data_IF_590295724472
#
_entry.id   IF_590295724472
#
_cell.length_a   1.000
_cell.length_b   1.000
_cell.length_c   1.000
_cell.angle_alpha   90.00
_cell.angle_beta   90.00
_cell.angle_gamma   90.00
#
_symmetry.space_group_name_H-M   'P 1'
#
loop_
_entity.id
_entity.type
_entity.pdbx_description
1 polymer ?
#
# COMPACT_ATOMS: atom_id res chain seq x y z
N UNK A 1 -40.82 12.77 -51.26
CA UNK A 1 -39.47 12.93 -50.96
C UNK A 1 -39.69 12.53 -49.54
N UNK A 2 -38.59 10.92 -49.34
CA UNK A 2 -38.73 10.63 -47.74
C UNK A 2 -38.66 11.45 -46.95
N UNK A 3 -39.06 11.43 -45.74
CA UNK A 3 -38.95 12.42 -44.59
C UNK A 3 -37.51 11.60 -43.99
N UNK A 4 -36.27 12.35 -43.86
CA UNK A 4 -35.08 12.31 -43.25
C UNK A 4 -35.08 12.19 -41.77
N UNK A 5 -35.44 11.44 -41.08
CA UNK A 5 -35.60 10.89 -39.75
C UNK A 5 -33.99 11.15 -39.17
N UNK A 6 -33.46 12.17 -38.39
CA UNK A 6 -32.17 11.61 -37.58
C UNK A 6 -31.80 10.99 -36.57
N UNK A 7 -31.00 10.31 -36.16
CA UNK A 7 -31.20 9.23 -35.05
C UNK A 7 -30.11 9.30 -34.11
N UNK A 8 -30.26 9.91 -32.78
CA UNK A 8 -29.54 10.46 -32.08
C UNK A 8 -28.92 8.89 -31.12
N UNK A 9 -28.05 8.59 -30.71
CA UNK A 9 -27.72 8.37 -29.58
C UNK A 9 -27.03 9.29 -28.42
N UNK A 10 -27.90 9.69 -27.46
CA UNK A 10 -27.63 11.11 -26.43
C UNK A 10 -27.21 10.30 -24.92
N UNK A 11 -25.76 10.54 -24.96
CA UNK A 11 -24.98 10.09 -24.08
C UNK A 11 -25.24 11.12 -22.77
N UNK A 12 -25.58 11.64 -21.31
CA UNK A 12 -25.44 12.44 -20.62
C UNK A 12 -24.97 11.99 -19.55
N UNK A 13 -24.44 10.98 -19.36
CA UNK A 13 -23.24 10.81 -18.59
C UNK A 13 -22.49 9.39 -19.10
N UNK A 14 -21.46 8.53 -18.35
CA UNK A 14 -20.71 7.68 -19.08
C UNK A 14 -21.51 6.50 -18.72
N UNK A 15 -22.72 6.28 -17.66
CA UNK A 15 -23.65 4.93 -17.68
C UNK A 15 -24.95 4.87 -18.43
N UNK A 16 -25.78 6.64 -19.45
CA UNK A 16 -26.83 6.82 -19.42
C UNK A 16 -26.84 7.32 -20.86
N UNK A 17 -27.61 6.14 -21.63
CA UNK A 17 -27.44 6.82 -23.30
C UNK A 17 -29.27 6.54 -23.51
N UNK A 18 -29.64 7.42 -24.38
CA UNK A 18 -30.38 7.48 -24.96
C UNK A 18 -31.03 7.91 -25.91
N UNK A 19 -31.81 6.94 -26.74
CA UNK A 19 -31.87 7.38 -27.81
C UNK A 19 -33.02 8.37 -28.56
N UNK A 20 -32.60 9.65 -28.93
CA UNK A 20 -33.88 10.39 -29.58
C UNK A 20 -33.50 10.43 -31.26
N UNK A 21 -35.25 10.56 -31.40
CA UNK A 21 -35.45 10.91 -32.88
C UNK A 21 -35.91 11.86 -32.79
N UNK A 22 -35.65 12.93 -34.29
CA UNK A 22 -36.05 14.26 -35.01
C UNK A 22 -36.25 13.58 -36.64
N UNK A 23 -37.62 14.48 -36.58
CA UNK A 23 -38.41 14.11 -37.67
C UNK A 23 -37.56 15.13 -39.01
N UNK A 24 -36.74 15.90 -38.47
CA UNK A 24 -35.74 16.83 -39.66
C UNK A 24 -34.49 17.58 -38.98
N UNK A 25 -33.47 17.76 -39.25
CA UNK A 25 -32.28 18.39 -38.67
C UNK A 25 -32.78 19.99 -38.16
N UNK A 26 -32.11 19.99 -36.87
CA UNK A 26 -32.41 21.11 -36.33
C UNK A 26 -31.84 22.79 -36.80
N UNK A 27 -32.55 23.73 -36.60
CA UNK A 27 -31.99 24.48 -37.51
C UNK A 27 -30.76 25.68 -36.89
N UNK A 28 -30.58 25.31 -35.29
CA UNK A 28 -29.18 25.25 -34.63
C UNK A 28 -28.91 24.05 -34.00
N UNK A 29 -27.17 24.34 -33.31
CA UNK A 29 -27.22 23.73 -32.51
C UNK A 29 -27.65 24.29 -30.99
N UNK A 30 -28.16 25.20 -30.80
CA UNK A 30 -28.84 25.80 -29.37
C UNK A 30 -30.47 25.39 -29.49
N UNK A 31 -31.05 25.64 -30.91
CA UNK A 31 -32.45 24.77 -30.73
C UNK A 31 -31.91 22.76 -30.35
N UNK A 32 -30.90 22.38 -30.83
CA UNK A 32 -31.08 21.00 -30.74
C UNK A 32 -30.82 20.57 -29.31
N UNK A 33 -29.26 21.58 -28.21
CA UNK A 33 -29.25 21.90 -26.74
C UNK A 33 -30.64 21.81 -26.21
N UNK A 34 -31.93 23.15 -26.50
CA UNK A 34 -32.83 23.24 -26.00
C UNK A 34 -33.75 22.15 -25.97
N UNK A 35 -33.70 21.36 -27.26
CA UNK A 35 -34.60 19.89 -27.44
C UNK A 35 -34.01 18.94 -26.39
N UNK A 36 -33.15 19.30 -26.44
CA UNK A 36 -31.77 18.03 -25.67
C UNK A 36 -32.61 18.06 -23.98
N UNK A 37 -32.23 19.63 -23.58
CA UNK A 37 -32.59 19.96 -22.00
C UNK A 37 -34.19 19.14 -21.82
N UNK A 38 -34.85 19.73 -22.73
CA UNK A 38 -36.39 19.32 -22.32
C UNK A 38 -36.62 18.20 -22.13
N UNK A 39 -36.46 17.16 -23.23
CA UNK A 39 -36.68 15.09 -23.30
C UNK A 39 -36.17 14.89 -22.05
N UNK A 40 -34.46 15.57 -21.67
CA UNK A 40 -34.13 14.68 -20.71
C UNK A 40 -33.91 15.54 -19.62
N UNK A 41 -34.71 16.23 -19.36
CA UNK A 41 -35.62 17.48 -17.82
C UNK A 41 -33.79 18.07 -17.53
N UNK A 42 -32.88 18.45 -18.14
CA UNK A 42 -31.34 18.62 -17.51
C UNK A 42 -31.70 20.57 -17.35
N UNK A 43 -31.35 20.58 -15.86
CA UNK A 43 -31.30 21.84 -15.58
C UNK A 43 -30.21 22.69 -15.30
N UNK A 44 -28.77 22.27 -16.18
CA UNK A 44 -27.93 22.72 -16.55
C UNK A 44 -27.44 22.84 -17.93
N UNK A 45 -25.90 24.21 -17.86
CA UNK A 45 -25.85 24.12 -19.52
C UNK A 45 -24.47 23.29 -19.88
N UNK A 46 -24.64 23.03 -20.86
CA UNK A 46 -23.71 21.83 -21.99
C UNK A 46 -23.21 22.37 -23.32
N UNK A 47 -22.26 21.64 -23.35
CA UNK A 47 -21.41 21.61 -24.90
C UNK A 47 -22.11 20.21 -25.32
N UNK A 48 -22.15 20.51 -26.77
CA UNK A 48 -22.50 19.13 -27.37
C UNK A 48 -20.83 18.58 -27.92
N UNK A 49 -21.16 17.72 -28.14
CA UNK A 49 -19.63 16.73 -28.51
C UNK A 49 -20.61 15.71 -29.68
N UNK A 50 -19.82 15.36 -31.30
CA UNK A 50 -20.43 14.04 -32.24
C UNK A 50 -18.76 13.21 -31.76
N UNK A 51 -19.27 11.87 -32.41
CA UNK A 51 -18.24 10.91 -32.83
C UNK A 51 -18.48 11.04 -34.34
N UNK A 52 -16.89 11.70 -34.84
CA UNK A 52 -17.07 12.09 -36.13
C UNK A 52 -16.77 10.80 -36.67
N UNK A 53 -17.85 10.30 -37.62
CA UNK A 53 -16.94 8.99 -38.84
C UNK A 53 -16.29 9.00 -39.59
N UNK A 54 -15.59 10.42 -40.00
CA UNK A 54 -14.16 10.67 -40.84
C UNK A 54 -13.26 10.77 -40.33
N UNK A 55 -12.94 10.85 -38.90
CA UNK A 55 -11.64 10.69 -38.15
C UNK A 55 -11.95 9.63 -36.81
N UNK A 56 -12.19 8.05 -37.45
CA UNK A 56 -12.28 6.87 -36.44
C UNK A 56 -12.53 7.07 -35.13
N UNK A 57 -14.06 8.37 -35.92
CA UNK A 57 -15.04 7.98 -34.08
C UNK A 57 -14.71 8.72 -33.36
N UNK A 58 -13.62 9.91 -33.72
CA UNK A 58 -13.17 10.78 -32.22
C UNK A 58 -14.13 11.32 -31.95
N UNK A 59 -14.32 12.29 -30.54
CA UNK A 59 -14.84 13.15 -30.15
C UNK A 59 -14.91 14.15 -30.82
N UNK A 60 -15.50 15.00 -31.71
CA UNK A 60 -15.78 16.28 -32.22
C UNK A 60 -16.48 17.70 -31.23
N UNK A 61 -16.23 18.13 -31.00
CA UNK A 61 -17.13 19.36 -30.74
C UNK A 61 -18.37 19.96 -31.48
N UNK A 62 -19.28 19.48 -31.64
CA UNK A 62 -20.52 20.40 -32.44
C UNK A 62 -20.68 22.00 -32.41
N UNK A 63 -20.58 22.55 -33.48
CA UNK A 63 -20.22 23.54 -33.36
C UNK A 63 -21.50 24.52 -34.52
N UNK A 64 -20.84 24.03 -35.65
CA UNK A 64 -22.26 24.23 -37.15
C UNK A 64 -22.73 22.56 -37.12
N UNK A 65 -24.37 22.91 -37.12
CA UNK A 65 -25.09 22.11 -37.34
C UNK A 65 -25.71 21.03 -38.75
N UNK A 66 -24.89 21.41 -39.89
CA UNK A 66 -24.36 21.01 -40.62
C UNK A 66 -23.46 19.55 -40.61
N UNK A 67 -22.91 19.62 -39.59
CA UNK A 67 -21.54 18.80 -39.83
C UNK A 67 -22.16 17.49 -38.51
N UNK A 68 -23.56 17.74 -38.74
CA UNK A 68 -24.32 16.38 -37.98
C UNK A 68 -24.73 15.40 -38.78
N UNK A 69 -24.25 14.03 -38.45
CA UNK A 69 -24.88 13.17 -39.73
C UNK A 69 -26.27 12.58 -39.26
N UNK A 70 -26.65 12.28 -40.40
CA UNK A 70 -28.03 11.50 -40.01
C UNK A 70 -27.88 10.43 -38.68
N UNK A 71 -27.36 9.84 -38.42
CA UNK A 71 -27.02 8.46 -37.47
C UNK A 71 -25.86 9.09 -36.64
N UNK A 72 -25.52 9.85 -35.30
CA UNK A 72 -24.77 10.55 -35.32
C UNK A 72 -24.86 9.62 -33.42
N UNK A 73 -23.89 9.29 -32.79
CA UNK A 73 -23.38 9.59 -31.33
C UNK A 73 -22.98 11.01 -30.81
N UNK A 74 -24.52 11.50 -29.81
CA UNK A 74 -24.32 12.75 -28.91
C UNK A 74 -23.86 12.32 -27.51
N UNK A 75 -22.79 13.53 -27.50
CA UNK A 75 -22.01 13.30 -25.80
C UNK A 75 -22.77 14.67 -25.13
N UNK A 76 -23.21 14.56 -24.18
CA UNK A 76 -23.26 15.89 -23.69
C UNK A 76 -22.23 16.21 -22.57
N UNK A 77 -21.46 17.49 -22.71
CA UNK A 77 -20.59 17.79 -22.45
C UNK A 77 -20.82 19.03 -21.21
N UNK A 78 -21.22 18.75 -19.78
CA UNK A 78 -21.08 19.70 -18.87
C UNK A 78 -20.16 20.86 -18.80
N UNK A 79 -21.07 21.99 -19.18
CA UNK A 79 -19.96 23.29 -19.04
C UNK A 79 -19.82 23.53 -17.58
N UNK A 80 -18.57 23.56 -17.75
CA UNK A 80 -18.08 23.31 -15.65
C UNK A 80 -16.98 24.82 -16.13
N UNK A 81 -17.64 25.32 -14.90
CA UNK A 81 -16.66 26.08 -14.36
C UNK A 81 -15.33 25.61 -14.03
N UNK A 82 -14.27 25.10 -14.53
CA UNK A 82 -13.43 24.28 -13.95
C UNK A 82 -13.30 24.04 -12.89
N UNK A 83 -13.65 23.05 -13.13
CA UNK A 83 -13.66 21.43 -11.68
C UNK A 83 -14.30 20.52 -12.68
N UNK A 84 -13.87 19.50 -13.35
CA UNK A 84 -13.96 18.32 -13.21
C UNK A 84 -13.08 17.79 -14.90
N UNK A 85 -11.83 17.55 -14.62
CA UNK A 85 -10.88 15.80 -14.48
C UNK A 85 -11.55 15.28 -15.84
N UNK A 86 -10.17 15.38 -17.27
CA UNK A 86 -10.07 13.84 -17.22
C UNK A 86 -9.07 13.60 -17.11
N UNK A 87 -8.48 12.39 -16.55
CA UNK A 87 -7.25 11.22 -16.81
C UNK A 87 -5.90 11.74 -16.11
N UNK A 88 -5.36 11.06 -15.02
CA UNK A 88 -3.81 10.77 -15.18
C UNK A 88 -4.21 9.47 -13.93
N UNK A 89 -4.69 8.48 -14.56
CA UNK A 89 -4.18 6.76 -13.91
C UNK A 89 -2.69 7.27 -13.23
N UNK A 90 -2.13 7.19 -11.88
CA UNK A 90 -1.64 5.86 -11.37
C UNK A 90 -2.42 5.70 -9.44
N UNK A 91 -2.41 4.29 -9.63
CA UNK A 91 -2.62 3.29 -8.39
C UNK A 91 -3.96 3.98 -7.01
N UNK A 92 -4.69 3.31 -6.98
CA UNK A 92 -4.87 1.77 -5.71
C UNK A 92 -6.07 1.30 -6.15
N UNK A 93 -6.00 0.03 -5.96
CA UNK A 93 -6.55 -0.84 -6.02
C UNK A 93 -7.42 -0.60 -4.29
N UNK A 94 -8.84 -0.33 -3.87
CA UNK A 94 -9.63 -1.06 -3.20
C UNK A 94 -10.90 -0.69 -3.46
N UNK A 95 -12.02 -1.67 -3.56
CA UNK A 95 -13.42 -1.70 -3.72
C UNK A 95 -14.37 -1.35 -2.71
N UNK A 96 -14.90 0.17 -3.18
CA UNK A 96 -16.36 0.21 -2.38
C UNK A 96 -16.30 0.40 -0.74
N UNK A 97 -15.87 1.50 0.03
CA UNK A 97 -15.92 1.93 1.23
C UNK A 97 -17.02 3.12 0.71
N UNK A 98 -18.39 2.93 0.60
CA UNK A 98 -19.54 3.68 0.86
C UNK A 98 -19.27 4.64 1.68
N UNK A 99 -18.76 5.75 2.25
CA UNK A 99 -18.96 6.99 3.43
C UNK A 99 -20.11 6.81 3.51
N UNK A 100 -21.05 7.18 4.88
CA UNK A 100 -22.15 7.54 4.92
C UNK A 100 -22.56 9.39 4.63
N UNK A 101 -23.87 9.08 3.43
CA UNK A 101 -23.68 10.88 3.17
C UNK A 101 -23.38 12.36 3.80
N UNK A 102 -22.75 12.70 3.06
CA UNK A 102 -22.68 13.75 2.80
C UNK A 102 -23.26 15.14 2.41
N UNK A 103 -23.74 16.14 3.58
CA UNK A 103 -24.68 16.32 3.62
C UNK A 103 -25.00 17.83 3.15
N UNK A 104 -23.80 18.82 2.37
CA UNK A 104 -23.65 19.95 2.16
C UNK A 104 -22.88 19.83 1.36
N UNK A 105 -22.34 20.93 -0.03
CA UNK A 105 -21.85 21.48 -0.94
C UNK A 105 -20.55 22.43 -0.34
N UNK A 106 -19.44 22.92 -0.38
CA UNK A 106 -18.77 24.30 -0.09
C UNK A 106 -19.32 25.39 -0.24
N UNK A 107 -19.99 26.30 1.12
CA UNK A 107 -20.60 27.73 0.29
C UNK A 107 -19.96 28.65 -0.52
N UNK A 108 -20.29 29.15 -1.33
CA UNK A 108 -19.34 30.39 -1.88
C UNK A 108 -19.19 31.73 -0.49
N UNK A 109 -20.36 31.86 0.51
CA UNK A 109 -19.56 32.49 1.47
C UNK A 109 -19.42 31.70 2.63
N UNK A 110 -18.68 31.21 3.79
CA UNK A 110 -18.80 30.41 4.48
C UNK A 110 -19.68 31.02 5.39
N UNK A 111 -20.89 30.01 6.50
CA UNK A 111 -21.24 30.41 7.88
C UNK A 111 -20.40 30.68 8.86
N UNK A 112 -20.28 31.69 9.65
CA UNK A 112 -19.81 31.79 11.21
C UNK A 112 -20.73 30.70 11.90
N UNK A 113 -19.92 29.91 12.32
CA UNK A 113 -20.86 28.81 13.32
C UNK A 113 -20.75 29.50 14.30
N UNK A 114 -21.98 29.21 15.39
CA UNK A 114 -21.76 29.38 16.57
C UNK A 114 -21.05 29.17 17.46
N UNK A 115 -20.06 29.61 18.22
CA UNK A 115 -19.12 29.43 19.27
C UNK A 115 -19.24 29.14 20.97
N UNK A 116 -18.70 28.60 21.59
CA UNK A 116 -19.24 28.51 23.10
C UNK A 116 -19.45 29.69 23.44
N UNK A 117 -20.24 30.08 24.26
CA UNK A 117 -20.93 31.14 24.93
C UNK A 117 -20.38 31.83 25.58
N UNK A 118 -18.54 31.53 26.09
CA UNK A 118 -17.97 32.21 26.92
C UNK A 118 -17.42 32.67 25.61
N UNK A 119 -16.97 32.42 24.68
CA UNK A 119 -16.10 33.14 23.41
C UNK A 119 -17.26 34.00 22.30
N UNK A 120 -18.54 33.42 22.16
CA UNK A 120 -19.53 34.51 21.95
C UNK A 120 -19.71 35.87 22.78
N UNK A 121 -19.58 35.83 23.91
CA UNK A 121 -19.81 37.15 24.70
C UNK A 121 -18.81 37.95 24.88
N UNK A 122 -16.86 37.40 24.33
CA UNK A 122 -15.96 38.11 24.47
C UNK A 122 -15.48 38.59 22.91
N UNK A 123 -16.31 38.00 21.97
CA UNK A 123 -16.30 38.40 20.76
C UNK A 123 -17.07 39.53 20.22
N UNK A 124 -18.43 39.26 20.92
CA UNK A 124 -19.36 40.25 21.39
C UNK A 124 -18.75 41.82 21.91
N UNK A 125 -17.80 41.77 23.06
CA UNK A 125 -17.82 42.66 23.70
C UNK A 125 -16.32 42.79 23.17
N UNK A 126 -15.42 42.50 22.20
CA UNK A 126 -14.34 42.62 21.19
C UNK A 126 -14.78 43.74 20.28
N UNK A 127 -15.87 43.35 19.44
CA UNK A 127 -16.34 43.96 18.53
C UNK A 127 -16.95 45.46 19.01
N UNK A 128 -17.69 45.14 20.03
CA UNK A 128 -17.88 46.64 20.51
C UNK A 128 -16.82 47.76 20.91
N UNK A 129 -15.93 47.14 21.81
CA UNK A 129 -14.41 47.85 22.01
C UNK A 129 -14.13 48.24 20.84
N UNK A 130 -13.80 47.78 19.90
CA UNK A 130 -12.82 47.99 18.76
C UNK A 130 -13.59 49.23 17.94
N UNK A 131 -14.98 48.96 17.59
CA UNK A 131 -15.84 49.88 16.97
C UNK A 131 -16.01 51.40 17.88
N UNK A 132 -15.87 50.99 18.99
CA UNK A 132 -15.65 52.48 19.81
C UNK A 132 -14.31 53.25 20.33
N UNK A 133 -13.15 52.28 20.28
CA UNK A 133 -11.92 52.47 20.91
C UNK A 133 -10.72 52.09 19.46
N UNK A 134 -10.83 51.37 18.12
CA UNK A 134 -9.97 50.84 17.31
C UNK A 134 -9.14 49.93 18.14
N UNK A 135 -9.80 49.39 19.37
CA UNK A 135 -8.64 48.20 20.07
C UNK A 135 -8.89 46.91 19.37
N UNK A 136 -7.83 46.46 19.18
CA UNK A 136 -7.95 44.87 18.44
C UNK A 136 -7.83 44.14 19.82
N UNK A 137 -9.77 43.06 19.95
CA UNK A 137 -9.53 42.37 20.54
C UNK A 137 -8.06 41.11 21.03
N UNK A 138 -7.52 40.44 22.06
CA UNK A 138 -6.77 39.85 22.39
C UNK A 138 -7.16 38.09 22.99
N UNK A 139 -7.35 37.35 22.43
CA UNK A 139 -8.16 36.46 23.31
C UNK A 139 -6.57 35.55 23.46
N UNK A 140 -7.20 34.40 24.64
CA UNK A 140 -6.39 33.49 25.36
C UNK A 140 -5.74 32.24 24.13
N UNK A 141 -5.21 31.57 25.07
CA UNK A 141 -5.03 29.94 24.15
C UNK A 141 -6.06 29.17 23.67
N UNK A 142 -6.38 28.64 25.26
CA UNK A 142 -7.78 28.86 25.31
C UNK A 142 -8.81 28.62 24.48
N UNK A 143 -9.29 30.05 24.46
CA UNK A 143 -10.36 30.59 23.60
C UNK A 143 -10.02 30.47 21.56
N UNK A 144 -8.66 30.63 21.77
CA UNK A 144 -8.31 30.28 20.38
C UNK A 144 -7.87 28.89 19.41
N UNK A 145 -8.03 27.79 20.52
CA UNK A 145 -8.49 26.63 20.24
C UNK A 145 -10.27 26.05 20.66
N UNK A 146 -10.66 26.84 20.89
CA UNK A 146 -12.76 26.58 21.35
C UNK A 146 -12.99 27.28 19.67
N UNK A 147 -12.61 28.44 19.34
CA UNK A 147 -12.79 28.51 18.18
C UNK A 147 -11.87 28.00 16.75
N UNK A 148 -11.16 27.76 16.79
CA UNK A 148 -10.23 26.84 15.76
C UNK A 148 -11.29 25.36 15.76
N UNK A 149 -11.51 24.64 16.84
CA UNK A 149 -12.35 23.34 17.08
C UNK A 149 -13.61 23.78 15.97
N UNK A 150 -14.26 24.92 16.65
CA UNK A 150 -15.61 24.81 16.28
C UNK A 150 -15.66 25.00 14.65
N UNK A 151 -14.66 26.00 14.29
CA UNK A 151 -14.69 26.34 12.76
C UNK A 151 -14.19 24.83 12.04
N UNK A 152 -13.33 24.12 12.95
CA UNK A 152 -13.28 22.75 12.17
C UNK A 152 -13.97 21.58 12.41
N UNK A 153 -14.97 21.79 12.76
CA UNK A 153 -16.65 20.96 12.95
C UNK A 153 -17.45 21.66 12.06
N UNK A 154 -17.39 22.58 11.91
CA UNK A 154 -18.41 23.33 10.80
C UNK A 154 -17.80 22.95 9.27
N UNK A 155 -16.63 22.98 8.85
CA UNK A 155 -16.34 22.94 7.87
C UNK A 155 -15.56 21.54 7.36
N UNK A 156 -15.89 20.76 8.80
CA UNK A 156 -15.89 19.51 8.56
C UNK A 156 -17.36 18.78 7.87
N UNK A 157 -18.59 19.57 7.96
CA UNK A 157 -19.83 19.27 7.71
C UNK A 157 -19.76 19.65 6.24
N UNK A 158 -18.99 20.05 5.45
CA UNK A 158 -19.39 20.23 4.08
C UNK A 158 -17.74 19.28 3.39
N UNK A 159 -16.81 19.75 3.76
CA UNK A 159 -15.76 18.46 3.30
C UNK A 159 -15.11 17.83 4.04
N UNK A 160 -15.24 17.09 4.67
CA UNK A 160 -14.01 15.62 5.69
C UNK A 160 -12.88 16.31 4.76
N UNK A 161 -12.77 15.77 3.88
CA UNK A 161 -11.03 16.15 2.96
C UNK A 161 -11.26 17.37 1.61
N UNK A 162 -10.96 18.49 1.85
CA UNK A 162 -10.59 19.31 0.44
C UNK A 162 -9.29 18.59 -0.50
N UNK A 163 -9.98 18.75 -1.69
CA UNK A 163 -8.70 18.06 -2.66
C UNK A 163 -7.28 18.95 -3.13
N UNK A 164 -6.58 18.51 -3.42
CA UNK A 164 -5.08 19.27 -3.90
C UNK A 164 -5.17 20.93 -4.20
N UNK A 165 -6.38 21.14 -5.46
CA UNK A 165 -6.74 22.98 -5.91
C UNK A 165 -7.06 23.51 -4.95
N UNK A 166 -7.56 22.60 -3.62
CA UNK A 166 -8.13 23.55 -2.60
C UNK A 166 -7.34 24.33 -1.69
N UNK A 167 -6.50 25.08 -1.27
CA UNK A 167 -5.83 25.64 -0.68
C UNK A 167 -5.58 25.29 0.58
N UNK A 168 -6.38 25.20 1.46
CA UNK A 168 -6.41 24.16 2.80
C UNK A 168 -5.98 22.82 3.21
N UNK A 169 -5.63 22.31 2.17
CA UNK A 169 -5.62 20.84 2.27
C UNK A 169 -4.12 20.49 2.08
N UNK A 170 -3.29 21.34 1.24
CA UNK A 170 -2.02 21.64 1.08
C UNK A 170 -1.21 22.03 2.51
N UNK A 171 -2.09 22.99 2.31
CA UNK A 171 -1.65 23.48 4.33
C UNK A 171 -1.70 22.25 5.47
N UNK A 172 -2.91 21.62 5.55
CA UNK A 172 -3.30 20.80 6.20
C UNK A 172 -2.08 19.26 6.03
N UNK A 173 -1.67 18.97 4.64
CA UNK A 173 -0.96 18.29 4.41
C UNK A 173 0.60 18.38 4.98
N UNK A 174 0.82 19.93 4.44
CA UNK A 174 2.56 20.29 5.53
C UNK A 174 2.21 20.39 6.72
N UNK A 175 0.76 20.74 7.78
CA UNK A 175 0.67 20.90 8.96
C UNK A 175 0.81 19.79 9.61
N UNK A 176 0.52 18.41 9.26
CA UNK A 176 0.90 17.39 8.98
C UNK A 176 2.05 16.83 8.94
N UNK A 177 2.59 17.21 8.17
CA UNK A 177 4.29 16.32 7.61
C UNK A 177 4.96 17.42 8.49
N UNK A 178 4.89 18.41 9.04
CA UNK A 178 5.60 19.52 10.13
C UNK A 178 5.57 19.04 11.75
N UNK A 179 4.19 18.77 11.90
CA UNK A 179 3.76 18.35 13.23
C UNK A 179 4.48 16.91 12.70
N UNK A 180 4.32 15.83 12.22
CA UNK A 180 4.86 14.79 12.25
C UNK A 180 6.87 14.60 11.98
N UNK A 181 6.96 15.29 11.38
CA UNK A 181 8.72 15.91 11.12
C UNK A 181 9.21 16.18 12.73
N UNK A 182 8.48 17.03 13.16
CA UNK A 182 8.34 17.79 14.86
C UNK A 182 8.57 16.83 15.74
N UNK A 183 7.50 16.19 15.73
CA UNK A 183 7.32 15.10 16.85
C UNK A 183 9.20 13.72 16.46
N UNK A 184 8.99 13.39 15.06
CA UNK A 184 10.59 12.90 15.33
C UNK A 184 11.43 13.26 15.27
N UNK A 185 11.63 14.66 15.17
CA UNK A 185 12.86 15.08 15.65
C UNK A 185 12.87 15.21 17.26
N UNK A 186 11.75 15.33 18.11
CA UNK A 186 11.62 14.92 19.36
C UNK A 186 12.27 13.82 19.71
N UNK A 187 11.20 12.70 19.36
CA UNK A 187 11.73 11.40 19.20
C UNK A 187 13.06 11.38 19.35
N UNK A 188 13.59 11.42 18.37
CA UNK A 188 15.36 11.18 17.86
C UNK A 188 16.51 11.61 18.73
N UNK A 189 16.17 13.12 19.25
CA UNK A 189 16.55 13.66 20.55
C UNK A 189 16.31 13.16 21.87
N UNK A 190 15.08 12.62 22.19
CA UNK A 190 15.30 11.94 23.41
C UNK A 190 15.89 10.68 23.35
N UNK A 191 16.59 10.21 22.34
CA UNK A 191 17.16 8.90 21.79
C UNK A 191 16.18 7.55 21.58
N UNK A 192 14.99 8.18 21.10
CA UNK A 192 14.35 6.98 20.26
C UNK A 192 15.06 6.34 18.96
N UNK A 193 15.72 4.87 18.94
CA UNK A 193 16.48 4.64 17.72
C UNK A 193 15.92 4.34 16.64
N UNK A 194 14.50 4.15 16.67
CA UNK A 194 13.73 3.70 15.54
C UNK A 194 13.75 5.27 14.56
N UNK A 195 13.42 6.05 15.00
CA UNK A 195 14.01 7.20 14.44
C UNK A 195 14.89 8.56 14.04
N UNK A 196 15.79 7.91 15.10
CA UNK A 196 17.00 8.43 15.65
C UNK A 196 17.96 7.74 14.15
N UNK A 197 18.25 6.37 13.57
CA UNK A 197 18.85 5.50 12.99
C UNK A 197 18.93 6.45 11.50
N UNK A 198 17.82 6.84 11.46
CA UNK A 198 17.38 7.39 9.53
C UNK A 198 17.70 9.36 9.85
N UNK A 199 18.12 9.48 11.11
CA UNK A 199 18.59 10.97 11.40
C UNK A 199 19.56 11.69 10.81
N UNK A 200 19.96 11.44 9.69
CA UNK A 200 21.50 11.30 9.18
C UNK A 200 21.36 11.62 8.39
N UNK A 201 20.73 13.04 7.38
CA UNK A 201 21.18 14.00 6.31
C UNK A 201 22.29 14.49 7.14
N UNK A 202 23.53 14.83 6.43
CA UNK A 202 24.75 15.98 6.20
C UNK A 202 23.76 16.74 5.40
N UNK A 203 24.13 18.03 6.27
CA UNK A 203 23.56 19.29 6.24
C UNK A 203 24.55 20.36 6.25
N UNK A 204 24.25 21.44 5.97
CA UNK A 204 25.04 22.76 6.26
C UNK A 204 25.27 22.80 7.63
N UNK A 205 24.38 22.39 8.52
CA UNK A 205 24.23 22.76 9.57
C UNK A 205 24.77 21.62 10.32
N UNK A 206 24.78 20.13 10.02
CA UNK A 206 25.43 19.13 11.09
C UNK A 206 26.41 18.00 9.77
N UNK A 207 27.92 18.98 9.64
CA UNK A 207 28.90 18.49 8.59
C UNK A 207 28.86 17.21 8.75
N UNK A 208 29.11 17.10 10.42
CA UNK A 208 30.20 16.05 10.63
C UNK A 208 28.91 14.27 10.52
N UNK A 209 27.37 14.61 10.54
CA UNK A 209 26.69 13.61 9.92
C UNK A 209 27.18 12.76 8.40
N UNK A 210 26.76 11.41 8.89
CA UNK A 210 26.83 10.70 7.52
C UNK A 210 26.28 11.46 6.31
N UNK A 211 26.28 10.81 4.86
CA UNK A 211 25.96 11.42 3.90
C UNK A 211 24.79 10.84 3.51
N UNK A 212 23.77 11.18 3.14
CA UNK A 212 22.32 11.08 2.34
C UNK A 212 22.01 9.84 1.87
N UNK A 213 23.48 9.26 1.35
CA UNK A 213 23.65 8.14 0.75
C UNK A 213 24.25 6.81 0.85
N UNK A 214 25.13 7.26 2.45
CA UNK A 214 25.70 6.04 2.77
C UNK A 214 24.36 5.21 3.38
N UNK A 215 25.00 3.51 3.71
CA UNK A 215 24.21 2.38 3.01
C UNK A 215 22.93 2.25 4.43
N UNK A 216 22.35 3.43 4.97
CA UNK A 216 21.23 3.53 6.26
C UNK A 216 20.41 2.36 5.30
N UNK A 217 20.44 1.11 5.35
CA UNK A 217 19.38 0.27 6.40
C UNK A 217 18.02 0.89 6.38
N UNK A 218 17.34 1.26 5.51
CA UNK A 218 16.10 1.89 5.48
C UNK A 218 14.86 1.07 5.87
N UNK A 219 13.44 1.00 6.96
CA UNK A 219 12.58 0.06 7.24
C UNK A 219 12.21 -0.18 5.72
N UNK A 220 11.69 -1.54 5.21
CA UNK A 220 11.20 -1.64 4.09
C UNK A 220 9.56 -1.37 4.47
N UNK A 221 9.03 -1.13 3.56
CA UNK A 221 7.33 -0.59 3.66
C UNK A 221 6.53 -2.52 4.80
N UNK A 222 6.17 -1.80 5.46
CA UNK A 222 5.33 -2.77 6.69
C UNK A 222 6.47 -3.05 7.77
N UNK A 223 7.59 -2.63 7.83
CA UNK A 223 8.20 -2.93 9.07
C UNK A 223 7.82 -1.76 10.09
N UNK A 224 7.67 -2.44 11.17
CA UNK A 224 6.77 -1.44 12.61
C UNK A 224 7.98 -1.34 13.38
N UNK A 225 8.30 -2.46 13.70
CA UNK A 225 9.47 -2.10 14.23
C UNK A 225 10.88 -2.77 13.92
N UNK A 226 11.29 -1.68 13.66
CA UNK A 226 12.45 -1.94 12.76
C UNK A 226 13.74 -2.01 13.11
N UNK A 227 13.85 -1.08 14.54
CA UNK A 227 15.14 -0.78 15.75
C UNK A 227 14.24 -0.29 16.73
N UNK A 228 13.60 -0.88 17.76
CA UNK A 228 13.06 -0.67 19.13
C UNK A 228 13.97 0.15 19.92
N UNK A 229 13.31 0.50 20.64
CA UNK A 229 14.31 0.85 22.05
C UNK A 229 14.25 -0.60 23.17
N UNK A 230 15.25 -0.72 23.90
CA UNK A 230 15.65 -1.72 24.81
C UNK A 230 14.05 -1.57 25.87
N UNK A 231 13.97 -2.30 26.09
CA UNK A 231 12.82 -2.78 27.22
C UNK A 231 12.88 -2.03 28.45
N UNK A 232 12.01 -0.73 29.36
CA UNK A 232 12.37 -0.34 30.46
C UNK A 232 12.91 -0.78 31.31
N UNK A 233 13.95 -0.16 31.91
CA UNK A 233 15.24 -0.36 32.61
C UNK A 233 16.12 -1.65 32.42
N UNK A 234 16.35 -2.03 31.25
CA UNK A 234 17.39 -2.97 30.66
C UNK A 234 17.89 -2.31 29.45
N UNK A 235 19.63 -2.60 29.77
CA UNK A 235 20.40 -2.05 28.82
C UNK A 235 21.11 -3.27 27.84
N UNK A 236 22.32 -3.11 27.77
CA UNK A 236 22.67 -4.01 26.37
C UNK A 236 23.57 -5.32 27.35
N UNK A 237 23.98 -4.79 28.26
CA UNK A 237 24.23 -6.26 29.24
C UNK A 237 23.51 -7.04 29.78
N UNK A 238 22.42 -6.44 30.26
CA UNK A 238 20.96 -7.17 30.67
C UNK A 238 20.46 -8.04 29.90
N UNK A 239 20.00 -7.76 28.09
CA UNK A 239 19.86 -8.33 27.33
C UNK A 239 20.67 -9.50 26.69
N UNK A 240 22.36 -8.86 26.89
CA UNK A 240 22.99 -10.21 26.35
C UNK A 240 22.93 -10.99 27.57
N UNK A 241 22.62 -11.18 28.95
CA UNK A 241 22.87 -11.98 29.50
C UNK A 241 20.95 -13.21 29.72
N UNK A 242 20.13 -12.55 29.21
CA UNK A 242 19.08 -12.77 28.76
C UNK A 242 19.07 -13.57 27.13
N UNK A 243 20.38 -13.30 26.58
CA UNK A 243 20.58 -13.97 24.74
C UNK A 243 21.08 -15.37 25.77
N UNK A 244 22.52 -15.23 26.75
CA UNK A 244 22.76 -16.51 27.20
C UNK A 244 21.89 -17.30 28.04
N UNK A 245 21.15 -16.94 28.57
CA UNK A 245 20.35 -17.81 29.05
C UNK A 245 19.11 -18.17 28.12
N UNK A 246 18.48 -17.53 27.16
CA UNK A 246 17.77 -18.16 25.58
C UNK A 246 19.14 -19.80 25.14
N UNK A 247 20.11 -19.64 25.41
CA UNK A 247 21.27 -20.70 24.58
C UNK A 247 21.51 -21.69 25.24
N UNK A 248 21.44 -21.45 26.74
CA UNK A 248 21.84 -22.57 27.94
C UNK A 248 20.18 -23.23 27.39
N UNK A 249 18.84 -22.62 27.95
CA UNK A 249 17.77 -23.19 27.99
C UNK A 249 17.94 -23.87 26.94
N UNK A 250 17.86 -23.50 25.96
CA UNK A 250 18.23 -24.62 24.46
C UNK A 250 18.72 -26.05 24.43
N UNK A 251 19.76 -25.69 24.91
CA UNK A 251 20.30 -26.72 25.30
C UNK A 251 19.75 -27.97 26.16
N UNK A 252 18.45 -27.93 26.75
CA UNK A 252 18.29 -28.62 27.73
C UNK A 252 17.53 -29.80 26.69
N UNK A 253 17.29 -30.95 27.16
CA UNK A 253 16.40 -31.91 26.60
C UNK A 253 14.90 -31.37 27.18
N UNK A 254 14.48 -31.01 28.30
CA UNK A 254 13.08 -30.52 28.12
C UNK A 254 13.24 -29.05 28.18
N UNK A 255 12.80 -28.31 27.31
CA UNK A 255 12.84 -27.09 27.17
C UNK A 255 12.01 -26.26 27.68
N UNK A 256 11.87 -25.51 28.22
CA UNK A 256 10.99 -24.46 29.16
C UNK A 256 10.72 -23.51 27.69
N UNK A 257 9.76 -23.54 26.73
CA UNK A 257 8.89 -23.07 25.68
C UNK A 257 8.56 -21.61 25.69
N UNK A 258 7.17 -21.28 27.27
CA UNK A 258 7.15 -20.24 27.64
C UNK A 258 8.48 -19.43 27.53
N UNK A 259 9.27 -19.62 28.87
CA UNK A 259 10.38 -18.84 28.95
C UNK A 259 11.48 -18.46 27.54
N UNK A 260 11.21 -19.58 26.82
CA UNK A 260 12.35 -18.94 25.82
C UNK A 260 11.89 -17.88 24.62
N UNK A 261 10.45 -18.09 24.69
CA UNK A 261 9.43 -17.00 23.89
C UNK A 261 9.38 -15.80 24.85
N UNK A 262 9.75 -15.55 26.07
CA UNK A 262 9.61 -14.36 26.88
C UNK A 262 11.21 -13.91 26.75
N UNK A 263 12.01 -14.40 26.68
CA UNK A 263 12.87 -14.43 26.81
C UNK A 263 13.15 -13.52 25.62
N UNK A 264 13.10 -14.18 24.28
CA UNK A 264 13.16 -13.81 22.89
C UNK A 264 12.15 -12.45 22.62
N UNK A 265 11.73 -12.56 23.37
CA UNK A 265 10.55 -11.17 23.21
C UNK A 265 11.48 -9.65 23.71
N UNK A 266 12.24 -10.10 24.85
CA UNK A 266 12.94 -8.88 25.59
C UNK A 266 13.71 -9.05 25.05
N UNK A 267 14.55 -9.46 24.14
CA UNK A 267 16.19 -9.77 23.66
C UNK A 267 16.19 -9.38 21.65
N UNK A 268 14.33 -8.94 21.51
CA UNK A 268 14.76 -8.63 20.12
C UNK A 268 15.13 -7.38 19.56
N UNK A 269 15.21 -6.39 20.65
CA UNK A 269 15.74 -4.92 20.70
C UNK A 269 16.94 -5.13 20.12
N UNK A 270 17.58 -6.56 20.73
CA UNK A 270 19.39 -6.15 20.67
C UNK A 270 19.63 -6.86 19.47
N UNK A 271 18.47 -7.97 18.81
CA UNK A 271 18.97 -8.75 18.07
C UNK A 271 18.54 -7.44 16.49
N UNK A 272 17.86 -6.93 16.92
CA UNK A 272 17.89 -5.41 15.61
C UNK A 272 18.49 -4.83 15.85
N UNK A 273 19.40 -4.06 16.82
CA UNK A 273 20.53 -3.56 16.75
C UNK A 273 21.69 -4.09 16.45
N UNK A 274 22.10 -5.34 16.53
CA UNK A 274 23.14 -6.21 15.73
C UNK A 274 23.17 -5.81 14.59
N UNK A 275 21.92 -6.06 14.07
CA UNK A 275 21.41 -6.54 12.60
C UNK A 275 21.33 -5.02 11.65
N UNK A 276 21.17 -3.99 12.47
CA UNK A 276 20.40 -2.89 11.92
C UNK A 276 21.46 -1.64 12.32
N UNK A 277 21.98 -1.76 13.27
CA UNK A 277 22.82 -0.89 13.46
C UNK A 277 24.82 -1.27 14.03
N UNK A 278 25.01 -2.35 14.86
CA UNK A 278 26.13 -3.25 14.32
C UNK A 278 26.73 -3.51 12.71
N UNK A 279 25.79 -3.62 12.22
CA UNK A 279 25.67 -4.36 10.87
C UNK A 279 26.51 -5.71 10.72
N UNK A 280 26.54 -6.76 12.00
CA UNK A 280 27.01 -7.66 11.92
C UNK A 280 26.72 -8.73 11.10
N UNK A 281 28.18 -9.30 9.98
CA UNK A 281 28.11 -10.38 8.63
C UNK A 281 26.89 -11.61 9.45
N UNK A 282 26.20 -11.76 8.37
CA UNK A 282 24.95 -13.05 8.70
C UNK A 282 25.78 -14.48 9.20
N UNK A 283 26.98 -14.78 9.01
CA UNK A 283 28.12 -15.84 9.59
C UNK A 283 27.66 -15.32 11.10
N UNK A 284 28.02 -14.10 11.63
CA UNK A 284 28.10 -13.91 13.01
C UNK A 284 27.23 -13.98 14.03
N UNK A 285 25.57 -13.28 12.70
CA UNK A 285 24.57 -13.56 13.75
C UNK A 285 24.36 -14.82 13.73
N UNK A 286 24.42 -15.88 12.65
CA UNK A 286 23.87 -17.29 12.99
C UNK A 286 24.60 -17.53 14.30
N UNK A 287 26.00 -17.41 14.08
CA UNK A 287 26.51 -17.89 15.25
C UNK A 287 26.13 -17.68 16.90
N UNK A 288 26.00 -16.30 16.85
CA UNK A 288 25.44 -15.42 18.15
C UNK A 288 23.78 -15.93 18.21
N UNK A 289 23.18 -16.22 17.20
CA UNK A 289 21.63 -16.45 17.71
C UNK A 289 21.50 -18.37 17.06
N UNK A 290 22.37 -19.07 16.89
CA UNK A 290 22.40 -20.47 16.26
C UNK A 290 21.93 -21.18 17.02
N UNK A 291 21.94 -20.84 17.84
CA UNK A 291 20.89 -22.41 18.91
C UNK A 291 19.30 -22.22 18.73
N UNK A 292 19.01 -20.71 18.01
CA UNK A 292 17.62 -20.52 17.44
C UNK A 292 17.29 -20.63 16.29
N UNK A 293 18.52 -20.68 15.55
CA UNK A 293 17.96 -20.96 13.80
C UNK A 293 17.84 -22.35 13.61
N UNK A 294 19.31 -22.93 13.87
CA UNK A 294 19.05 -24.36 13.53
C UNK A 294 17.55 -25.41 14.18
N UNK A 295 16.97 -24.95 15.15
CA UNK A 295 15.89 -25.84 15.64
C UNK A 295 14.38 -25.46 15.83
N UNK A 296 14.13 -24.01 15.53
CA UNK A 296 12.47 -23.50 15.58
C UNK A 296 11.84 -22.97 14.47
N UNK A 297 12.13 -23.23 13.38
CA UNK A 297 10.97 -22.69 12.33
C UNK A 297 10.23 -21.52 12.62
N UNK A 298 9.28 -22.27 13.91
CA UNK A 298 8.60 -20.68 14.75
C UNK A 298 9.29 -19.93 15.48
N UNK A 299 10.05 -19.94 15.41
CA UNK A 299 10.76 -18.53 16.02
C UNK A 299 11.13 -17.56 14.88
N UNK A 300 11.33 -18.31 13.48
CA UNK A 300 11.26 -17.49 12.43
C UNK A 300 10.30 -16.57 12.11
N UNK A 301 9.06 -17.15 12.35
CA UNK A 301 7.48 -17.01 12.10
C UNK A 301 7.38 -16.10 13.13
N UNK A 302 7.41 -16.02 14.67
CA UNK A 302 7.69 -15.11 15.65
C UNK A 302 8.39 -13.62 15.38
N UNK A 303 9.79 -13.87 14.97
CA UNK A 303 10.61 -12.60 14.40
C UNK A 303 9.86 -11.85 13.37
N UNK A 304 9.26 -12.88 12.21
CA UNK A 304 8.67 -12.04 10.86
C UNK A 304 7.19 -11.38 12.09
N UNK A 305 6.94 -11.57 12.61
CA UNK A 305 5.23 -11.23 13.39
C UNK A 305 5.93 -10.09 14.11
N UNK A 306 6.98 -9.79 14.77
CA UNK A 306 7.33 -8.97 15.58
C UNK A 306 7.61 -7.83 15.05
N UNK A 307 8.77 -8.06 13.26
CA UNK A 307 9.07 -6.86 12.82
C UNK A 307 7.82 -6.17 11.86
N UNK A 308 6.84 -7.02 11.28
CA UNK A 308 5.94 -7.11 10.71
C UNK A 308 4.64 -6.67 11.12
N UNK A 309 4.47 -7.12 12.04
CA UNK A 309 2.67 -7.22 12.71
C UNK A 309 1.80 -8.45 12.48
N UNK A 310 2.69 -9.02 10.85
CA UNK A 310 2.06 -10.20 10.06
C UNK A 310 2.30 -11.54 10.58
N UNK A 311 1.09 -12.35 10.09
CA UNK A 311 0.78 -13.37 10.49
C UNK A 311 1.92 -14.79 9.15
N UNK A 312 2.83 -14.73 9.06
CA UNK A 312 3.78 -15.22 8.18
C UNK A 312 3.13 -16.41 6.76
N UNK A 313 3.07 -17.28 7.71
CA UNK A 313 2.28 -18.09 6.88
C UNK A 313 0.85 -18.22 6.48
N UNK A 314 0.15 -17.59 7.33
CA UNK A 314 -1.39 -17.74 6.96
C UNK A 314 -1.44 -15.93 5.88
N UNK A 315 -0.29 -14.95 5.75
CA UNK A 315 -0.70 -14.41 5.07
C UNK A 315 0.39 -14.57 3.65
N UNK A 316 1.15 -15.82 3.79
CA UNK A 316 2.27 -16.14 2.60
C UNK A 316 1.08 -17.48 1.81
N UNK A 317 0.12 -18.13 2.39
CA UNK A 317 -0.85 -19.04 1.89
C UNK A 317 -1.91 -18.25 1.55
N UNK A 318 -2.56 -17.53 2.00
CA UNK A 318 -3.48 -16.24 1.48
C UNK A 318 -3.00 -15.67 0.03
N UNK A 319 -2.16 -15.12 0.02
CA UNK A 319 -1.10 -14.48 -1.35
C UNK A 319 -1.21 -15.67 -2.59
N UNK A 320 -0.83 -17.04 -1.83
CA UNK A 320 -0.35 -17.66 -3.07
C UNK A 320 -1.84 -18.75 -3.53
N UNK A 321 -2.68 -18.53 -2.61
CA UNK A 321 -3.97 -18.66 -2.99
C UNK A 321 -4.26 -18.03 -4.05
N UNK A 322 -4.43 -16.39 -3.78
CA UNK A 322 -4.84 -15.68 -4.12
C UNK A 322 -4.18 -15.63 -5.86
N UNK A 323 -2.96 -16.13 -5.96
CA UNK A 323 -2.06 -15.97 -7.46
C UNK A 323 -2.48 -17.59 -7.75
N UNK A 324 -2.43 -18.30 -7.19
CA UNK A 324 -2.52 -19.68 -7.85
C UNK A 324 -3.18 -19.94 -8.83
N UNK A 325 -4.80 -19.36 -9.44
CA UNK A 325 -5.14 -19.83 -10.34
C UNK A 325 -4.47 -19.45 -11.70
N UNK A 326 -3.55 -17.69 -11.45
CA UNK A 326 -2.92 -17.50 -12.28
C UNK A 326 -1.55 -17.88 -12.69
N UNK A 327 -1.07 -18.49 -11.83
CA UNK A 327 0.21 -19.45 -11.90
C UNK A 327 -0.31 -20.68 -12.72
N UNK A 328 -1.39 -21.55 -12.33
CA UNK A 328 -1.92 -22.42 -13.37
C UNK A 328 -1.82 -22.16 -14.52
N UNK A 329 -2.62 -21.13 -15.02
CA UNK A 329 -2.82 -20.86 -15.94
C UNK A 329 -1.57 -20.58 -17.09
N UNK A 330 -0.47 -19.60 -16.17
CA UNK A 330 1.17 -19.54 -16.86
C UNK A 330 1.68 -20.90 -16.98
N UNK A 331 1.45 -22.17 -16.14
CA UNK A 331 1.93 -22.99 -16.63
C UNK A 331 1.31 -24.13 -17.91
N UNK A 332 0.12 -23.83 -17.64
CA UNK A 332 -0.61 -24.31 -18.56
C UNK A 332 -0.36 -24.05 -20.21
N UNK A 333 -0.17 -22.34 -20.13
CA UNK A 333 0.85 -22.02 -21.30
C UNK A 333 2.01 -22.26 -21.47
N UNK A 334 3.20 -22.64 -20.74
CA UNK A 334 4.38 -23.40 -20.69
C UNK A 334 4.00 -24.40 -21.53
N UNK A 335 3.06 -25.41 -20.55
CA UNK A 335 3.64 -26.99 -21.57
C UNK A 335 2.70 -26.98 -22.73
N UNK A 336 1.82 -26.24 -23.28
CA UNK A 336 1.51 -25.90 -24.47
C UNK A 336 3.16 -25.79 -25.32
N UNK A 337 3.80 -25.11 -25.29
CA UNK A 337 4.68 -24.59 -25.72
C UNK A 337 5.92 -25.39 -25.54
N UNK A 338 6.36 -25.87 -24.81
CA UNK A 338 7.26 -27.22 -24.26
C UNK A 338 6.51 -28.31 -23.71
N UNK A 339 6.75 -29.92 -24.25
CA UNK A 339 5.88 -31.03 -24.46
C UNK A 339 6.38 -31.79 -22.46
N UNK A 340 7.62 -31.02 -22.58
CA UNK A 340 8.13 -31.45 -20.80
C UNK A 340 7.58 -30.94 -19.57
N UNK A 341 6.47 -29.73 -19.53
CA UNK A 341 5.86 -29.27 -18.66
C UNK A 341 4.36 -30.00 -18.78
N UNK A 342 4.14 -30.47 -19.87
CA UNK A 342 2.80 -31.14 -19.54
C UNK A 342 2.61 -32.50 -19.12
N UNK A 343 3.84 -32.72 -19.15
CA UNK A 343 4.09 -34.36 -18.24
C UNK A 343 3.99 -33.79 -16.58
N UNK A 344 4.62 -32.68 -16.52
CA UNK A 344 4.94 -32.10 -14.79
C UNK A 344 3.50 -32.01 -14.48
N UNK A 345 2.76 -31.32 -15.52
CA UNK A 345 1.41 -30.86 -15.16
C UNK A 345 0.35 -32.15 -14.49
N UNK A 346 0.26 -33.05 -15.57
CA UNK A 346 -0.38 -33.97 -15.49
C UNK A 346 -0.08 -35.30 -14.11
N UNK A 347 1.20 -35.22 -13.78
CA UNK A 347 1.57 -35.69 -12.34
C UNK A 347 1.29 -34.68 -10.78
N UNK A 348 1.24 -33.48 -11.10
CA UNK A 348 1.07 -32.40 -10.06
C UNK A 348 -0.44 -32.87 -9.51
N UNK A 349 -2.20 -33.22 -10.47
CA UNK A 349 -2.92 -33.44 -10.02
C UNK A 349 -3.13 -34.65 -8.96
N UNK A 350 -2.02 -35.40 -9.30
CA UNK A 350 -1.90 -36.73 -8.27
C UNK A 350 -1.57 -36.43 -6.79
N UNK A 351 -0.76 -34.98 -6.42
CA UNK A 351 -0.66 -34.78 -5.55
C UNK A 351 -1.51 -34.68 -4.36
N UNK A 352 -1.76 -35.86 -2.99
CA UNK A 352 -3.18 -35.45 -2.53
C UNK A 352 -2.94 -34.95 -1.48
N UNK A 353 -2.65 -33.00 -1.45
CA UNK A 353 -2.84 -32.25 -0.61
C UNK A 353 -3.22 -30.84 -1.64
N UNK A 354 -4.16 -30.12 -1.76
CA UNK A 354 -4.09 -28.82 -2.13
C UNK A 354 -3.15 -27.63 -1.76
N UNK A 355 -2.25 -28.12 -0.44
CA UNK A 355 -1.10 -27.35 -0.11
C UNK A 355 0.45 -27.57 -0.98
N UNK A 356 0.39 -28.48 -0.51
CA UNK A 356 1.27 -29.23 -1.69
C UNK A 356 1.37 -28.94 -2.90
N UNK A 357 0.25 -28.89 -3.77
CA UNK A 357 -0.01 -28.53 -5.29
C UNK A 357 0.70 -27.13 -5.25
N UNK A 358 0.13 -26.60 -4.64
CA UNK A 358 0.19 -24.65 -4.73
C UNK A 358 1.68 -24.52 -4.37
N UNK A 359 2.50 -25.09 -3.53
CA UNK A 359 3.74 -25.17 -3.03
C UNK A 359 4.50 -25.65 -4.50
N UNK A 360 4.40 -27.01 -4.71
CA UNK A 360 5.15 -27.82 -6.26
C UNK A 360 4.61 -26.35 -7.29
N UNK A 361 3.39 -25.83 -8.08
CA UNK A 361 3.13 -24.94 -8.60
C UNK A 361 4.26 -24.07 -8.53
N UNK A 362 4.74 -23.23 -7.40
CA UNK A 362 5.44 -22.40 -7.26
C UNK A 362 7.15 -23.03 -7.87
N UNK A 363 7.57 -23.96 -7.14
CA UNK A 363 8.69 -24.50 -7.54
C UNK A 363 8.83 -24.46 -9.14
N UNK A 364 7.95 -25.20 -10.08
CA UNK A 364 8.06 -25.22 -11.46
C UNK A 364 8.07 -23.64 -12.22
N UNK A 365 7.45 -22.72 -11.04
CA UNK A 365 7.52 -21.09 -12.20
C UNK A 365 8.57 -20.65 -11.59
N UNK A 366 9.66 -20.86 -10.57
CA UNK A 366 10.50 -20.82 -10.14
C UNK A 366 11.84 -21.04 -10.97
N UNK A 367 11.90 -21.86 -11.57
CA UNK A 367 12.80 -22.50 -12.18
C UNK A 367 14.26 -22.84 -11.18
N UNK A 368 13.90 -23.84 -10.38
CA UNK A 368 14.82 -24.24 -10.22
C UNK A 368 16.29 -25.10 -10.85
N UNK A 369 17.51 -24.51 -10.65
CA UNK A 369 18.77 -25.09 -11.00
C UNK A 369 18.75 -26.39 -10.52
N UNK A 370 18.70 -27.71 -11.18
CA UNK A 370 19.35 -29.08 -9.99
C UNK A 370 20.53 -29.03 -10.66
N UNK A 371 21.75 -28.73 -9.91
CA UNK A 371 23.18 -28.74 -9.41
C UNK A 371 23.66 -29.84 -9.02
N UNK A 372 24.42 -30.64 -9.38
CA UNK A 372 25.04 -31.76 -8.53
C UNK A 372 26.39 -30.91 -7.87
N UNK A 373 26.95 -29.78 -7.34
CA UNK A 373 27.59 -29.09 -6.69
C UNK A 373 27.01 -28.12 -6.65
N UNK A 374 26.31 -27.18 -6.42
CA UNK A 374 26.13 -25.63 -6.02
C UNK A 374 26.85 -24.87 -5.42
N UNK A 375 27.39 -24.08 -6.52
CA UNK A 375 28.32 -22.84 -5.51
C UNK A 375 27.09 -22.31 -5.13
N UNK A 376 27.62 -21.78 -3.93
CA UNK A 376 26.07 -20.55 -3.08
C UNK A 376 26.73 -19.68 -2.57
N UNK A 377 28.23 -19.13 -2.76
CA UNK A 377 28.98 -18.19 -2.64
C UNK A 377 28.57 -17.06 -2.99
N UNK A 378 27.90 -16.37 -4.24
CA UNK A 378 27.25 -15.76 -4.72
C UNK A 378 26.08 -15.64 -4.50
N UNK A 379 25.40 -16.26 -3.90
CA UNK A 379 23.70 -16.75 -3.95
C UNK A 379 22.90 -15.50 -2.41
N UNK A 380 22.80 -14.75 -2.99
CA UNK A 380 22.18 -13.42 -1.72
C UNK A 380 20.93 -14.33 -0.95
N UNK A 381 20.12 -14.49 -1.52
CA UNK A 381 18.96 -15.70 -1.01
C UNK A 381 18.23 -16.87 -2.14
N UNK A 382 18.31 -18.07 -1.35
CA UNK A 382 17.80 -19.02 -2.45
C UNK A 382 17.77 -20.31 -1.65
N UNK A 383 17.18 -20.77 -2.35
CA UNK A 383 16.91 -22.55 -1.72
C UNK A 383 17.88 -23.87 -2.10
N UNK A 384 17.71 -24.37 -1.33
CA UNK A 384 19.10 -25.68 -1.48
C UNK A 384 18.14 -26.80 -1.39
N UNK A 385 17.88 -27.90 -2.35
CA UNK A 385 17.23 -28.95 -2.15
C UNK A 385 18.50 -30.06 -1.35
N UNK A 386 17.82 -30.62 -0.20
CA UNK A 386 19.41 -31.96 -0.21
C UNK A 386 18.19 -33.11 -0.19
N UNK A 387 19.09 -33.77 -0.54
CA UNK A 387 18.55 -35.48 -1.07
C UNK A 387 19.92 -36.43 -1.14
N UNK A 388 19.65 -37.52 -0.35
CA UNK A 388 20.84 -38.08 0.43
C UNK A 388 20.94 -39.48 -0.64
N UNK A 389 19.75 -39.64 -1.95
CA UNK A 389 19.87 -40.96 -2.68
C UNK A 389 20.05 -40.57 -3.97
N UNK A 390 21.14 -41.29 -4.72
CA UNK A 390 21.45 -41.19 -5.80
C UNK A 390 20.70 -42.44 -6.33
N UNK A 391 19.31 -42.45 -6.67
CA UNK A 391 18.97 -43.04 -7.31
C UNK A 391 18.03 -41.79 -8.63
N UNK A 392 18.67 -41.47 -9.91
CA UNK A 392 18.41 -40.66 -10.71
C UNK A 392 17.42 -41.20 -11.76
N UNK A 393 16.40 -42.49 -11.29
CA UNK A 393 15.33 -42.87 -12.11
C UNK A 393 13.77 -42.72 -11.84
N UNK A 394 13.49 -41.71 -10.89
CA UNK A 394 11.92 -41.33 -11.08
C UNK A 394 12.06 -40.02 -10.84
N UNK A 395 12.05 -39.38 -12.01
CA UNK A 395 11.77 -38.08 -12.23
C UNK A 395 9.94 -37.43 -11.93
N UNK A 396 9.33 -38.68 -11.56
CA UNK A 396 8.30 -38.37 -10.83
C UNK A 396 7.32 -37.46 -10.22
N UNK A 397 8.55 -37.42 -8.95
CA UNK A 397 8.02 -36.03 -7.69
C UNK A 397 9.03 -35.61 -7.33
N UNK A 398 9.01 -34.26 -7.52
CA UNK A 398 10.24 -33.48 -6.58
C UNK A 398 10.01 -33.23 -5.22
N UNK A 399 10.07 -34.19 -4.41
CA UNK A 399 9.76 -34.11 -2.91
C UNK A 399 11.35 -34.44 -2.17
N UNK A 400 11.75 -33.00 -2.48
CA UNK A 400 13.28 -33.11 -1.12
C UNK A 400 13.50 -33.66 0.27
N UNK A 401 14.10 -34.10 0.57
CA UNK A 401 13.83 -34.91 2.02
C UNK A 401 14.12 -33.79 2.61
N UNK A 402 14.95 -32.41 2.64
CA UNK A 402 14.85 -31.76 3.31
C UNK A 402 15.48 -30.55 2.48
N UNK A 403 15.17 -29.56 2.58
CA UNK A 403 15.75 -28.13 2.19
C UNK A 403 16.10 -27.08 2.64
N UNK A 404 17.36 -26.49 2.73
CA UNK A 404 18.20 -25.72 3.44
C UNK A 404 17.68 -24.29 2.82
N UNK A 405 17.30 -23.44 3.28
CA UNK A 405 16.92 -21.77 2.62
C UNK A 405 18.83 -21.42 2.91
N UNK A 406 19.24 -20.73 2.16
CA UNK A 406 20.87 -19.84 1.69
C UNK A 406 20.81 -18.49 1.87
N UNK A 407 21.11 -17.87 2.90
CA UNK A 407 21.06 -16.53 2.73
C UNK A 407 22.88 -16.01 2.32
N UNK A 408 23.57 -15.08 1.53
CA UNK A 408 24.90 -14.62 1.49
C UNK A 408 25.74 -16.19 1.51
N UNK A 409 25.14 -17.07 0.87
CA UNK A 409 26.26 -18.22 0.72
C UNK A 409 26.48 -18.94 1.57
N UNK A 410 25.42 -18.74 2.94
CA UNK A 410 25.57 -19.89 4.33
C UNK A 410 23.98 -20.31 4.51
N UNK A 411 23.87 -21.34 4.48
CA UNK A 411 22.98 -22.25 5.17
C UNK A 411 21.90 -21.83 6.40
N UNK A 412 21.10 -20.88 6.58
CA UNK A 412 20.62 -20.45 7.53
C UNK A 412 19.35 -21.46 8.34
N UNK A 413 18.75 -22.51 7.55
CA UNK A 413 17.85 -23.32 8.36
C UNK A 413 17.43 -24.22 7.19
N UNK A 414 17.34 -25.12 7.94
CA UNK A 414 17.56 -26.55 6.67
C UNK A 414 15.53 -26.89 7.60
N UNK A 415 14.60 -27.07 6.30
CA UNK A 415 12.97 -27.59 6.71
C UNK A 415 12.73 -28.99 6.11
N UNK A 416 11.73 -29.85 6.87
CA UNK A 416 11.62 -30.40 6.63
C UNK A 416 10.60 -30.77 5.74
N UNK A 417 9.47 -29.75 5.43
CA UNK A 417 9.04 -29.74 4.49
C UNK A 417 9.42 -28.60 3.25
N UNK A 418 9.26 -28.47 1.71
CA UNK A 418 9.42 -27.92 0.91
C UNK A 418 8.27 -26.02 0.94
N UNK A 419 7.77 -26.96 1.94
CA UNK A 419 6.36 -25.42 2.03
C UNK A 419 7.12 -24.19 3.27
N UNK A 420 7.74 -25.21 4.15
CA UNK A 420 8.35 -24.25 4.85
C UNK A 420 9.45 -23.34 4.92
N UNK A 421 10.12 -24.01 3.45
CA UNK A 421 11.28 -23.54 3.18
C UNK A 421 11.09 -22.22 2.44
N UNK A 422 9.52 -22.68 1.34
CA UNK A 422 9.39 -21.10 0.64
C UNK A 422 8.85 -20.37 1.65
N UNK A 423 7.98 -20.21 2.71
CA UNK A 423 7.25 -19.42 3.45
C UNK A 423 8.97 -19.15 4.13
N UNK A 424 9.37 -19.54 4.73
CA UNK A 424 10.88 -19.18 5.01
C UNK A 424 11.63 -18.11 4.67
N UNK A 425 11.98 -18.43 2.95
CA UNK A 425 12.63 -18.15 2.33
C UNK A 425 12.01 -16.88 1.68
N UNK A 426 10.45 -16.27 1.75
CA UNK A 426 9.93 -14.92 1.49
C UNK A 426 9.96 -14.77 2.36
N UNK A 427 10.32 -14.65 3.87
CA UNK A 427 10.03 -14.20 5.48
C UNK A 427 11.49 -13.43 5.13
N UNK A 428 12.61 -13.61 4.54
CA UNK A 428 13.80 -13.09 4.54
C UNK A 428 14.30 -12.28 3.50
N UNK A 429 13.12 -12.21 2.11
CA UNK A 429 13.22 -11.21 1.07
C UNK A 429 12.32 -9.69 1.29
#
# INVERSE_FOLDING_TARGET
MAAQNFLLHVHTSTDIVRKMTLSSQSASVDELKTMIKERFKLDFDFSLSYQDPDFDWQLCSLVDIEELPQKAVLKVIRSESDASSIASDDTIILPHAMTPDRTERWPDVFPDPTFSYEVELILGEGNVTYERLGKTLKLSRAQKHDILETLAAKMHCFKAYPNDRETGWYGWKNSLKFKMGNYRAKLSRAGFHEVAVNSGKRSRNNPDKQAPHTNIKRPKKAEVNFLPNFPRGQDAASLEQFRVQIADEVKMSEKNLPLITKLMQMTFALQRKEIVSDDLPVEEILERWATLTYTLFVQICAEFHRITNMNLKNHFYAVLDQHSPRLQSLLRKKAARSGKVAEALNHLIICSGFMTFQVTLLCYCLQMVETDEPNTDDIPVGLLSISTTTSATDVTFFVPERTGVVLEGNIVIECTTLADAFVTHFALI
#
